data_IF_109652554765
#
_entry.id   IF_109652554765
#
_cell.length_a   1.000
_cell.length_b   1.000
_cell.length_c   1.000
_cell.angle_alpha   90.00
_cell.angle_beta   90.00
_cell.angle_gamma   90.00
#
_symmetry.space_group_name_H-M   'P 1'
#
loop_
_entity.id
_entity.type
_entity.pdbx_description
1 polymer ?
#
# COMPACT_ATOMS: atom_id res chain seq x y z
N UNK A 1 32.33 6.16 -20.69
CA UNK A 1 31.53 5.63 -19.70
C UNK A 1 31.01 6.70 -18.57
N UNK A 2 30.36 7.59 -19.36
CA UNK A 2 29.96 8.36 -18.41
C UNK A 2 29.05 8.21 -17.25
N UNK A 3 29.54 8.87 -16.01
CA UNK A 3 29.52 8.41 -14.84
C UNK A 3 27.90 8.63 -14.33
N UNK A 4 27.58 7.48 -14.54
CA UNK A 4 25.59 7.25 -14.43
C UNK A 4 25.82 7.41 -12.76
N UNK A 5 25.68 8.28 -12.17
CA UNK A 5 25.68 8.54 -10.47
C UNK A 5 25.39 9.36 -10.11
N UNK A 6 24.82 10.51 -10.77
CA UNK A 6 25.20 12.03 -10.31
C UNK A 6 24.37 12.87 -9.57
N UNK A 7 24.33 12.62 -8.09
CA UNK A 7 22.92 13.32 -7.22
C UNK A 7 23.12 14.48 -7.42
N UNK A 8 24.10 14.90 -8.46
CA UNK A 8 23.77 16.75 -8.91
C UNK A 8 22.68 16.69 -9.84
N UNK A 9 22.40 15.44 -10.64
CA UNK A 9 21.39 15.72 -11.67
C UNK A 9 19.85 15.72 -10.92
N UNK A 10 19.84 14.83 -9.68
CA UNK A 10 18.74 15.41 -8.59
C UNK A 10 18.60 16.35 -7.97
N UNK A 11 19.72 16.57 -7.57
CA UNK A 11 19.48 18.40 -7.17
C UNK A 11 19.10 18.95 -8.33
N UNK A 12 19.29 19.12 -9.24
CA UNK A 12 19.14 20.18 -9.94
C UNK A 12 17.24 19.78 -10.60
N UNK A 13 16.71 18.79 -10.91
CA UNK A 13 15.56 18.11 -11.01
C UNK A 13 14.64 18.76 -9.80
N UNK A 14 15.33 18.59 -8.44
CA UNK A 14 14.77 19.20 -7.35
C UNK A 14 14.70 20.47 -7.20
N UNK A 15 15.36 21.19 -7.52
CA UNK A 15 15.54 22.56 -7.49
C UNK A 15 14.98 23.26 -8.86
N UNK A 16 14.59 22.41 -9.72
CA UNK A 16 13.83 22.70 -11.02
C UNK A 16 12.40 22.87 -10.23
N UNK A 17 11.89 21.49 -9.91
CA UNK A 17 10.50 21.34 -9.39
C UNK A 17 9.95 21.65 -7.97
N UNK A 18 10.39 22.28 -7.00
CA UNK A 18 10.46 22.13 -6.09
C UNK A 18 11.51 23.40 -5.27
N UNK A 19 12.17 24.26 -6.27
CA UNK A 19 12.72 25.45 -5.99
C UNK A 19 11.77 27.09 -5.78
N UNK A 20 11.43 27.02 -4.45
CA UNK A 20 11.22 27.54 -3.14
C UNK A 20 12.33 27.99 -2.75
N UNK A 21 12.83 29.61 -2.70
CA UNK A 21 14.10 29.70 -1.53
C UNK A 21 13.20 29.80 0.33
N UNK A 22 14.45 28.69 0.53
CA UNK A 22 13.90 28.02 1.61
C UNK A 22 13.71 29.66 2.75
N UNK A 23 14.51 30.62 2.27
CA UNK A 23 14.57 31.62 3.05
C UNK A 23 13.48 32.69 3.47
N UNK A 24 12.51 32.01 2.49
CA UNK A 24 10.96 32.88 2.20
C UNK A 24 9.78 32.53 3.15
N UNK A 25 9.80 31.43 3.15
CA UNK A 25 8.53 30.50 3.91
C UNK A 25 8.40 30.42 4.98
N UNK A 26 8.02 31.34 5.84
CA UNK A 26 8.00 31.81 7.12
C UNK A 26 7.71 30.31 7.63
N UNK A 27 8.54 29.53 7.96
CA UNK A 27 8.81 27.42 8.76
C UNK A 27 8.44 27.91 10.15
N UNK A 28 8.23 28.71 10.57
CA UNK A 28 7.42 28.93 12.17
C UNK A 28 6.27 28.65 12.12
N UNK A 29 5.49 29.12 10.99
CA UNK A 29 4.10 29.23 11.27
C UNK A 29 3.25 27.82 10.35
N UNK A 30 4.39 26.79 9.77
CA UNK A 30 3.86 25.55 9.25
C UNK A 30 4.37 24.57 10.24
N UNK A 31 5.02 24.86 11.41
CA UNK A 31 5.80 23.82 12.29
C UNK A 31 4.24 23.95 13.47
N UNK A 32 4.24 25.12 13.67
CA UNK A 32 3.07 25.27 14.30
C UNK A 32 1.41 25.16 14.22
N UNK A 33 1.24 24.57 12.49
CA UNK A 33 0.22 24.24 12.27
C UNK A 33 0.36 22.73 11.89
N UNK A 34 1.19 22.17 11.52
CA UNK A 34 1.86 20.55 11.83
C UNK A 34 1.36 20.38 12.76
N UNK A 35 2.10 20.69 14.08
CA UNK A 35 1.72 19.94 15.75
C UNK A 35 0.21 20.21 15.59
N UNK A 36 -0.46 21.08 15.12
CA UNK A 36 -1.80 21.55 15.87
C UNK A 36 -2.76 20.55 14.79
N UNK A 37 -2.37 19.98 13.72
CA UNK A 37 -2.66 19.07 13.12
C UNK A 37 -2.60 17.57 14.03
N UNK A 38 -1.48 17.42 14.15
CA UNK A 38 -0.63 16.54 15.10
C UNK A 38 -1.28 16.26 16.64
N UNK A 39 -1.99 17.01 17.07
CA UNK A 39 -2.37 17.26 18.12
C UNK A 39 -4.16 17.03 17.99
N UNK A 40 -4.81 17.48 16.99
CA UNK A 40 -6.54 17.14 16.81
C UNK A 40 -6.01 15.36 16.46
N UNK A 41 -5.11 15.39 15.70
CA UNK A 41 -5.08 13.66 15.08
C UNK A 41 -5.57 12.63 15.80
N UNK A 42 -3.99 12.89 16.91
CA UNK A 42 -4.14 12.18 18.37
C UNK A 42 -5.31 12.35 18.99
N UNK A 43 -6.12 13.29 19.55
CA UNK A 43 -6.76 13.65 20.35
C UNK A 43 -8.28 13.28 19.69
N UNK A 44 -8.87 12.24 18.88
CA UNK A 44 -9.76 12.21 18.05
C UNK A 44 -11.07 12.48 19.03
N UNK A 45 -11.19 11.44 19.82
CA UNK A 45 -11.89 11.59 21.05
C UNK A 45 -12.33 13.21 21.37
N UNK A 46 -11.49 13.92 21.80
CA UNK A 46 -12.04 15.60 21.56
C UNK A 46 -12.30 16.20 20.47
N UNK A 47 -11.59 15.36 19.57
CA UNK A 47 -12.40 16.24 18.10
C UNK A 47 -12.86 15.22 16.93
N UNK A 48 -14.30 14.79 17.51
CA UNK A 48 -15.11 14.14 16.99
C UNK A 48 -15.69 14.55 15.75
N UNK A 49 -15.86 15.31 14.92
CA UNK A 49 -16.34 16.23 13.98
C UNK A 49 -15.29 17.28 13.58
N UNK A 50 -15.04 16.99 12.20
CA UNK A 50 -15.01 18.35 11.46
C UNK A 50 -14.85 19.97 12.03
N UNK A 51 -16.01 20.06 12.69
CA UNK A 51 -16.84 21.24 13.42
C UNK A 51 -15.84 21.32 14.76
N UNK A 52 -15.61 20.47 15.09
CA UNK A 52 -15.05 20.89 16.65
C UNK A 52 -13.77 20.87 16.23
N UNK A 53 -12.84 20.90 15.09
CA UNK A 53 -11.28 21.33 15.27
C UNK A 53 -11.33 22.67 15.49
N UNK A 54 -9.76 23.17 15.39
CA UNK A 54 -9.36 24.67 15.58
C UNK A 54 -10.39 25.21 14.61
N UNK A 55 -10.26 26.59 14.55
CA UNK A 55 -10.54 27.17 12.95
C UNK A 55 -9.66 27.45 12.09
N UNK A 56 -8.46 27.73 12.64
CA UNK A 56 -7.56 27.50 11.80
C UNK A 56 -6.89 26.62 10.93
N UNK A 57 -7.36 25.67 11.46
CA UNK A 57 -7.51 23.78 10.55
C UNK A 57 -9.15 23.76 10.05
N UNK A 58 -9.91 24.06 10.67
CA UNK A 58 -11.31 23.85 9.58
C UNK A 58 -11.70 24.57 8.51
N UNK A 59 -10.39 25.59 8.82
CA UNK A 59 -10.53 26.81 7.00
C UNK A 59 -10.00 25.81 6.26
N UNK A 60 -9.01 25.07 6.42
CA UNK A 60 -8.14 24.41 5.12
C UNK A 60 -8.58 22.99 5.19
N UNK A 61 -9.47 22.22 5.70
CA UNK A 61 -10.03 20.54 6.06
C UNK A 61 -10.81 20.94 5.71
N UNK A 62 -11.70 22.01 5.59
CA UNK A 62 -13.14 22.21 4.93
C UNK A 62 -13.48 21.45 3.67
N UNK A 63 -12.94 22.51 2.57
CA UNK A 63 -13.04 21.75 0.77
C UNK A 63 -12.59 21.19 1.15
N UNK A 64 -11.57 20.25 1.70
CA UNK A 64 -11.17 18.32 1.36
C UNK A 64 -12.25 17.41 2.10
N UNK A 65 -12.64 18.10 3.33
CA UNK A 65 -13.74 17.05 3.90
C UNK A 65 -15.08 16.75 3.05
N UNK A 66 -15.20 18.11 2.39
CA UNK A 66 -16.92 18.43 1.46
C UNK A 66 -16.21 17.38 0.40
N UNK A 67 -15.03 17.28 0.07
CA UNK A 67 -14.90 16.88 -1.34
C UNK A 67 -14.68 15.44 -1.16
N UNK A 68 -14.26 14.58 0.21
CA UNK A 68 -14.32 13.61 0.75
C UNK A 68 -15.46 12.92 0.87
N UNK A 69 -16.23 13.69 1.56
CA UNK A 69 -17.80 13.33 1.90
C UNK A 69 -18.81 13.17 0.45
N UNK A 70 -18.63 13.97 -0.08
CA UNK A 70 -18.97 13.73 -1.62
C UNK A 70 -18.90 13.00 -2.32
N UNK A 71 -17.37 12.18 -2.05
CA UNK A 71 -17.05 11.02 -2.97
C UNK A 71 -17.48 9.91 -2.06
N UNK A 72 -17.25 10.15 -0.86
CA UNK A 72 -17.88 8.56 -0.41
C UNK A 72 -19.59 8.65 -0.14
N UNK A 73 -20.19 9.85 -0.44
CA UNK A 73 -21.84 9.51 -0.72
C UNK A 73 -21.82 9.29 -2.03
N UNK A 74 -21.16 9.48 -3.12
CA UNK A 74 -21.28 8.85 -4.83
C UNK A 74 -21.14 7.57 -4.94
N UNK A 75 -20.54 6.79 -3.50
CA UNK A 75 -20.27 5.39 -3.42
C UNK A 75 -20.31 4.96 -2.35
N UNK A 76 -21.58 5.34 -1.72
CA UNK A 76 -21.98 4.50 -0.53
C UNK A 76 -23.22 4.89 -1.00
N UNK A 77 -24.18 5.61 -2.02
CA UNK A 77 -25.38 5.55 -2.00
C UNK A 77 -26.07 4.55 -3.02
N UNK A 78 -27.05 4.01 -2.34
CA UNK A 78 -27.74 2.86 -3.45
C UNK A 78 -27.91 3.65 -4.74
N UNK A 79 -27.47 2.90 -5.76
CA UNK A 79 -28.07 3.60 -7.87
C UNK A 79 -26.89 4.30 -8.59
N UNK A 80 -25.67 3.98 -7.49
CA UNK A 80 -24.20 4.52 -8.03
C UNK A 80 -23.08 3.82 -7.78
N UNK A 81 -22.96 2.48 -8.46
CA UNK A 81 -21.65 1.72 -7.88
C UNK A 81 -20.81 2.11 -8.22
N UNK A 82 -19.50 2.79 -7.51
CA UNK A 82 -18.00 2.69 -7.72
C UNK A 82 -17.38 1.61 -8.25
N UNK A 83 -18.02 0.17 -8.25
CA UNK A 83 -17.92 -1.17 -8.82
C UNK A 83 -18.19 -0.95 -10.41
N UNK A 84 -18.96 -0.18 -11.00
CA UNK A 84 -19.37 -0.20 -12.73
C UNK A 84 -18.33 0.97 -13.25
N UNK A 85 -17.68 1.43 -12.83
CA UNK A 85 -16.32 2.31 -13.30
C UNK A 85 -14.44 1.60 -12.99
N UNK A 86 -14.62 0.53 -12.13
CA UNK A 86 -13.22 0.26 -12.57
C UNK A 86 -13.20 -0.74 -13.49
N UNK A 87 -12.87 -0.33 -14.69
CA UNK A 87 -12.50 -1.03 -15.78
C UNK A 87 -12.54 -3.08 -15.00
N UNK A 88 -13.56 -3.33 -15.33
CA UNK A 88 -13.34 -4.91 -15.14
C UNK A 88 -12.73 -5.53 -15.18
N UNK A 89 -11.68 -5.85 -14.30
CA UNK A 89 -10.50 -6.41 -14.59
C UNK A 89 -10.44 -7.66 -15.24
N UNK A 90 -10.27 -7.84 -17.22
CA UNK A 90 -10.34 -8.60 -17.84
C UNK A 90 -9.60 -10.14 -17.25
N UNK A 91 -10.72 -11.29 -17.20
CA UNK A 91 -10.01 -12.36 -16.87
C UNK A 91 -8.54 -12.68 -16.69
N UNK A 92 -8.30 -12.06 -17.79
CA UNK A 92 -6.57 -11.95 -18.46
C UNK A 92 -5.29 -11.57 -17.51
N UNK A 93 -6.32 -10.35 -16.95
CA UNK A 93 -5.47 -9.41 -16.14
C UNK A 93 -5.54 -9.52 -14.76
N UNK A 94 -6.91 -10.50 -14.32
CA UNK A 94 -6.56 -10.79 -12.90
C UNK A 94 -5.80 -12.08 -12.81
N UNK A 95 -5.12 -12.60 -13.62
CA UNK A 95 -4.03 -13.35 -13.74
C UNK A 95 -2.97 -12.58 -12.70
N UNK A 96 -3.00 -12.01 -11.64
CA UNK A 96 -1.95 -11.85 -10.37
C UNK A 96 -0.56 -12.17 -10.99
N UNK A 97 0.47 -11.50 -11.05
CA UNK A 97 1.61 -11.89 -11.05
C UNK A 97 1.46 -13.53 -10.62
N UNK A 98 2.38 -14.50 -11.16
CA UNK A 98 2.32 -16.03 -10.93
C UNK A 98 3.01 -16.80 -9.63
N UNK A 99 3.44 -15.21 -8.89
CA UNK A 99 4.50 -15.86 -7.70
C UNK A 99 3.46 -16.41 -6.38
N UNK A 100 2.00 -16.35 -6.36
CA UNK A 100 1.36 -17.09 -5.11
C UNK A 100 0.87 -18.54 -5.25
N UNK A 101 0.64 -18.37 -6.91
CA UNK A 101 -0.30 -19.78 -7.25
C UNK A 101 0.89 -20.89 -7.43
N UNK A 102 1.68 -20.15 -7.78
CA UNK A 102 2.88 -21.26 -8.08
C UNK A 102 4.05 -21.99 -6.71
N UNK A 103 3.70 -20.95 -5.91
CA UNK A 103 4.24 -21.37 -4.26
C UNK A 103 3.86 -22.52 -3.80
N UNK A 104 2.21 -22.71 -4.03
CA UNK A 104 1.47 -23.83 -3.60
C UNK A 104 1.42 -25.39 -4.31
N UNK A 105 1.39 -24.65 -5.48
CA UNK A 105 1.72 -26.16 -6.46
C UNK A 105 3.06 -26.41 -6.56
N UNK A 106 4.03 -25.56 -6.20
CA UNK A 106 5.42 -26.62 -6.04
C UNK A 106 5.43 -26.92 -4.47
N UNK A 107 4.84 -26.40 -3.60
CA UNK A 107 4.76 -26.87 -2.33
C UNK A 107 4.18 -28.32 -2.63
N UNK A 108 2.81 -28.10 -3.01
CA UNK A 108 2.39 -29.67 -3.06
C UNK A 108 2.97 -30.64 -3.88
N UNK A 109 3.66 -30.31 -4.73
CA UNK A 109 4.68 -31.11 -5.57
C UNK A 109 5.60 -32.05 -5.23
N UNK A 110 6.17 -31.17 -4.38
CA UNK A 110 7.40 -31.34 -3.34
C UNK A 110 7.37 -32.27 -2.35
N UNK A 111 6.13 -32.01 -1.48
CA UNK A 111 5.69 -32.83 -0.52
C UNK A 111 4.85 -34.12 -1.29
N UNK A 112 4.80 -34.31 -2.27
CA UNK A 112 3.89 -35.32 -3.27
C UNK A 112 4.96 -36.00 -3.44
N UNK A 113 6.17 -35.75 -3.79
CA UNK A 113 7.89 -36.65 -4.23
C UNK A 113 8.27 -36.72 -2.77
N UNK A 114 8.52 -36.38 -1.94
CA UNK A 114 8.94 -36.88 -0.59
C UNK A 114 8.00 -37.78 -0.03
N UNK A 115 7.32 -37.82 0.00
CA UNK A 115 6.02 -38.68 0.27
C UNK A 115 6.57 -39.94 -0.52
N UNK A 116 6.87 -40.05 -1.98
CA UNK A 116 6.72 -40.85 -2.74
C UNK A 116 8.39 -41.83 -2.40
N UNK A 117 9.41 -40.95 -2.08
CA UNK A 117 10.60 -41.35 -1.95
C UNK A 117 10.76 -41.90 -0.78
N UNK A 118 10.17 -41.77 0.84
CA UNK A 118 9.64 -42.37 1.81
C UNK A 118 9.55 -43.52 1.75
N UNK A 119 8.12 -43.59 0.89
CA UNK A 119 7.60 -45.03 0.27
C UNK A 119 8.35 -46.19 -0.17
N UNK A 120 9.33 -45.53 -0.94
CA UNK A 120 10.33 -46.58 -2.06
C UNK A 120 11.64 -47.24 -0.80
N UNK A 121 12.15 -46.24 -0.49
CA UNK A 121 12.64 -46.36 0.80
C UNK A 121 12.18 -47.34 2.11
N UNK A 122 10.61 -47.39 2.75
CA UNK A 122 10.04 -47.70 2.94
C UNK A 122 10.19 -49.79 2.91
N UNK A 123 9.42 -49.63 1.23
CA UNK A 123 9.49 -50.96 0.80
C UNK A 123 10.93 -51.68 0.40
N UNK A 124 12.23 -51.04 0.04
CA UNK A 124 13.44 -51.13 -0.37
C UNK A 124 14.12 -51.67 1.47
N UNK A 125 13.74 -51.17 2.13
CA UNK A 125 13.99 -51.74 3.51
C UNK A 125 13.02 -53.38 3.66
N UNK A 126 12.07 -53.49 3.34
CA UNK A 126 11.12 -54.58 3.79
C UNK A 126 11.71 -55.63 3.21
N UNK A 127 12.14 -55.22 1.85
CA UNK A 127 12.54 -56.49 0.66
C UNK A 127 13.59 -56.50 1.63
N UNK A 128 14.92 -55.87 1.95
CA UNK A 128 15.76 -56.49 2.41
C UNK A 128 15.89 -57.12 3.87
N UNK A 129 14.94 -56.27 4.76
CA UNK A 129 14.80 -57.19 5.71
C UNK A 129 13.88 -58.89 6.15
N UNK A 130 13.01 -58.81 4.46
CA UNK A 130 12.62 -60.20 4.22
C UNK A 130 13.67 -60.70 3.49
N UNK A 131 14.88 -60.36 3.11
CA UNK A 131 16.17 -61.21 2.31
C UNK A 131 17.07 -61.29 3.36
N UNK A 132 17.03 -60.93 4.03
CA UNK A 132 17.94 -61.15 5.73
C UNK A 132 17.95 -62.70 6.26
#
# INVERSE_FOLDING_TARGET
>A
MERVGSERRDERLYVKEYGFDEDDVDLENEDELANLYHEVMMNSALYPTLESTPTRLFGILRDWHDSASAYTQRITKDGETYAARLPVVRPSARLRTKSCSEWYEVKKATMAEAKLKLRIEQEAAKVEEQRG
#
